data_IF_321661048142
#
_entry.id   IF_321661048142
#
_cell.length_a   1.000
_cell.length_b   1.000
_cell.length_c   1.000
_cell.angle_alpha   90.00
_cell.angle_beta   90.00
_cell.angle_gamma   90.00
#
_symmetry.space_group_name_H-M   'P 1'
#
loop_
_entity.id
_entity.type
_entity.pdbx_description
1 polymer ?
#
# COMPACT_ATOMS: atom_id res chain seq x y z
N UNK A 1 -7.62 -19.22 12.15
CA UNK A 1 -9.09 -19.26 11.23
C UNK A 1 -9.21 -17.92 11.79
N UNK A 2 -10.10 -17.48 12.82
CA UNK A 2 -11.08 -15.81 13.15
C UNK A 2 -10.27 -14.88 12.63
N UNK A 3 -9.03 -14.72 12.77
CA UNK A 3 -8.15 -13.87 12.27
C UNK A 3 -7.66 -12.91 10.79
N UNK A 4 -7.94 -14.59 10.27
CA UNK A 4 -7.84 -14.25 8.59
C UNK A 4 -9.46 -13.67 8.11
N UNK A 5 -10.15 -14.48 8.22
CA UNK A 5 -11.56 -13.53 7.98
C UNK A 5 -11.65 -12.52 8.71
N UNK A 6 -11.42 -12.06 9.98
CA UNK A 6 -11.24 -10.33 10.36
C UNK A 6 -10.46 -10.38 8.81
N UNK A 7 -9.12 -9.98 8.95
CA UNK A 7 -8.29 -9.33 7.87
C UNK A 7 -9.13 -9.58 6.38
N UNK A 8 -9.84 -10.45 5.78
CA UNK A 8 -10.25 -10.29 4.45
C UNK A 8 -11.46 -9.67 4.20
N UNK A 9 -11.99 -9.36 5.29
CA UNK A 9 -13.04 -8.30 5.36
C UNK A 9 -12.58 -6.95 5.88
N UNK A 10 -11.51 -6.52 6.63
CA UNK A 10 -10.72 -5.55 6.31
C UNK A 10 -10.18 -4.91 5.07
N UNK A 11 -9.74 -5.96 4.27
CA UNK A 11 -8.89 -5.29 3.24
C UNK A 11 -10.00 -5.92 1.80
N UNK A 12 -11.54 -6.16 2.27
CA UNK A 12 -12.57 -5.72 1.18
C UNK A 12 -12.84 -3.90 1.20
N UNK A 13 -13.74 -4.17 3.07
CA UNK A 13 -13.64 -2.89 3.26
C UNK A 13 -12.96 -1.68 3.05
N UNK A 14 -11.20 -2.00 3.34
CA UNK A 14 -10.41 -0.93 2.57
C UNK A 14 -10.40 -0.47 1.12
N UNK A 15 -10.37 -1.75 0.11
CA UNK A 15 -10.65 -1.72 -1.25
C UNK A 15 -11.95 -1.20 -1.46
N UNK A 16 -12.71 -1.57 -1.24
CA UNK A 16 -14.44 -1.09 -1.60
C UNK A 16 -15.26 -0.69 -0.27
N UNK A 17 -14.93 0.41 0.02
CA UNK A 17 -15.49 1.03 0.96
C UNK A 17 -17.27 1.60 1.01
N UNK A 18 -17.93 1.37 1.96
CA UNK A 18 -19.49 1.12 1.78
C UNK A 18 -19.49 2.60 2.62
N UNK A 19 -20.51 3.83 2.16
CA UNK A 19 -21.25 4.69 3.11
C UNK A 19 -21.62 4.12 4.07
N UNK A 20 -20.83 4.69 5.15
CA UNK A 20 -20.44 4.30 6.66
C UNK A 20 -19.58 3.67 6.97
N UNK A 21 -18.91 2.79 6.17
CA UNK A 21 -18.03 1.61 6.79
C UNK A 21 -16.19 1.79 6.15
N UNK A 22 -15.89 3.01 6.47
CA UNK A 22 -14.49 3.23 6.72
C UNK A 22 -13.66 2.46 7.95
N UNK A 23 -12.74 1.91 7.27
CA UNK A 23 -11.80 1.21 8.00
C UNK A 23 -10.35 2.14 8.59
N UNK A 24 -9.77 2.52 9.80
CA UNK A 24 -8.40 3.07 9.85
C UNK A 24 -7.54 2.14 9.32
N UNK A 25 -6.75 2.69 7.97
CA UNK A 25 -5.98 2.00 7.29
C UNK A 25 -4.80 1.57 8.38
N UNK A 26 -4.43 2.24 9.26
CA UNK A 26 -3.34 2.05 10.00
C UNK A 26 -4.08 0.66 10.74
N UNK A 27 -5.08 0.28 11.34
CA UNK A 27 -5.08 -0.97 11.59
C UNK A 27 -5.06 -1.87 11.11
N UNK A 28 -5.91 -1.64 9.62
CA UNK A 28 -5.39 -3.35 8.51
C UNK A 28 -3.76 -2.87 8.83
N UNK A 29 -3.25 -2.00 8.40
CA UNK A 29 -1.24 -2.08 7.88
C UNK A 29 -0.82 -3.00 9.27
N UNK A 30 -1.37 -2.65 10.83
CA UNK A 30 -1.08 -3.62 11.98
C UNK A 30 -1.13 -5.25 11.76
N UNK A 31 -2.52 -5.21 11.61
CA UNK A 31 -2.96 -6.48 11.23
C UNK A 31 -2.54 -7.26 9.94
N UNK A 32 -2.32 -6.80 8.98
CA UNK A 32 -1.28 -7.52 7.94
C UNK A 32 -0.27 -7.97 8.60
N UNK A 33 0.62 -7.22 8.88
CA UNK A 33 2.22 -7.21 9.81
C UNK A 33 2.21 -8.64 10.62
N UNK A 34 0.81 -8.24 11.40
CA UNK A 34 1.05 -9.51 12.70
C UNK A 34 0.65 -11.09 12.25
N UNK A 35 -0.11 -10.64 10.97
CA UNK A 35 -0.53 -11.85 10.82
C UNK A 35 0.58 -12.82 9.52
N UNK A 36 1.29 -11.79 9.10
CA UNK A 36 2.62 -11.93 8.55
C UNK A 36 3.14 -13.10 9.39
N UNK A 37 4.11 -12.07 10.44
CA UNK A 37 4.88 -12.73 10.96
C UNK A 37 4.18 -13.74 12.16
N UNK A 38 3.07 -13.95 12.36
CA UNK A 38 2.88 -14.81 13.37
C UNK A 38 2.49 -16.35 12.59
N UNK A 39 2.68 -16.38 11.30
CA UNK A 39 2.06 -17.43 9.90
C UNK A 39 3.49 -17.64 9.07
N UNK A 40 4.52 -17.00 9.47
CA UNK A 40 6.18 -16.82 8.59
C UNK A 40 6.54 -18.19 8.27
N UNK A 41 6.12 -19.25 9.88
CA UNK A 41 7.19 -20.74 9.58
C UNK A 41 6.05 -21.57 8.36
N UNK A 42 4.91 -21.33 8.21
CA UNK A 42 3.87 -21.63 7.30
C UNK A 42 4.05 -21.22 5.83
N UNK A 43 3.96 -19.78 5.87
CA UNK A 43 4.73 -19.38 4.67
C UNK A 43 5.58 -19.24 3.97
N UNK A 44 6.42 -19.26 4.77
CA UNK A 44 7.75 -20.01 4.22
C UNK A 44 7.78 -21.50 3.70
N UNK A 45 7.10 -22.10 4.15
CA UNK A 45 6.81 -23.63 3.77
C UNK A 45 6.20 -23.97 2.25
N UNK A 46 5.01 -22.88 2.18
CA UNK A 46 4.77 -22.54 0.79
C UNK A 46 4.87 -21.65 -0.33
N UNK A 47 5.70 -20.66 0.20
CA UNK A 47 6.53 -20.08 -0.86
C UNK A 47 7.82 -20.47 -1.23
N UNK A 48 8.11 -21.65 -0.25
CA UNK A 48 9.70 -21.81 -0.45
C UNK A 48 10.45 -20.49 -1.20
N UNK A 49 11.61 -20.72 -1.98
CA UNK A 49 12.56 -19.83 -2.62
C UNK A 49 11.49 -18.38 -2.74
N UNK A 50 10.41 -18.18 -2.93
CA UNK A 50 9.59 -17.09 -3.36
C UNK A 50 8.69 -15.92 -2.55
N UNK A 51 9.52 -16.78 -0.59
CA UNK A 51 9.11 -16.29 0.65
C UNK A 51 9.73 -14.84 0.86
N UNK A 52 10.68 -14.65 0.47
CA UNK A 52 11.85 -13.46 0.72
C UNK A 52 11.14 -12.27 -0.41
N UNK A 53 10.91 -12.63 -1.62
CA UNK A 53 10.24 -11.59 -2.22
C UNK A 53 8.61 -11.57 -1.89
N UNK A 54 7.78 -12.41 -1.68
CA UNK A 54 6.56 -11.87 -0.70
C UNK A 54 6.77 -10.77 0.52
N UNK A 55 7.55 -11.11 1.04
CA UNK A 55 7.89 -10.43 2.38
C UNK A 55 8.33 -9.02 1.91
N UNK A 56 9.10 -8.62 1.06
CA UNK A 56 9.87 -7.44 1.03
C UNK A 56 8.57 -7.31 0.16
N UNK A 57 7.74 -7.68 -1.11
CA UNK A 57 7.03 -6.81 -1.70
C UNK A 57 5.88 -6.25 -0.57
N UNK A 58 5.57 -7.02 0.39
CA UNK A 58 4.53 -6.97 1.52
C UNK A 58 5.30 -5.97 2.53
N UNK A 59 6.15 -5.56 3.16
CA UNK A 59 6.33 -4.74 3.30
C UNK A 59 6.68 -3.45 3.10
N UNK A 60 7.12 -3.60 1.51
CA UNK A 60 7.38 -2.32 0.76
C UNK A 60 5.87 -1.61 0.51
N UNK A 61 5.00 -2.78 0.75
CA UNK A 61 3.62 -1.50 0.35
C UNK A 61 3.03 -0.93 1.67
N UNK A 62 3.37 -2.26 2.55
CA UNK A 62 2.65 -1.22 4.05
C UNK A 62 3.72 -0.22 4.38
N UNK A 63 4.99 0.23 3.81
CA UNK A 63 5.63 1.20 3.89
C UNK A 63 5.45 2.57 3.51
N UNK A 64 4.63 2.00 2.33
CA UNK A 64 4.32 3.38 1.33
C UNK A 64 3.06 3.54 1.78
N UNK A 65 2.24 2.75 1.97
CA UNK A 65 0.93 2.97 2.43
C UNK A 65 1.20 4.33 3.92
N UNK A 66 2.18 3.64 4.88
CA UNK A 66 2.12 4.10 6.07
C UNK A 66 2.52 6.13 5.83
N UNK A 67 3.52 6.04 4.75
CA UNK A 67 4.23 7.36 4.09
C UNK A 67 3.16 8.03 3.67
N UNK A 68 2.17 7.65 2.66
CA UNK A 68 1.04 8.42 2.40
C UNK A 68 0.04 8.87 3.60
N UNK A 69 -0.28 7.82 4.48
CA UNK A 69 -0.68 8.41 5.35
C UNK A 69 -0.69 9.54 6.17
N UNK A 70 0.96 9.41 6.86
CA UNK A 70 1.59 10.47 7.15
C UNK A 70 1.87 11.90 6.47
N UNK A 71 1.34 12.02 5.45
CA UNK A 71 1.90 12.91 4.48
C UNK A 71 0.23 13.57 4.26
N UNK A 72 -0.60 12.62 4.24
CA UNK A 72 -1.93 13.45 4.27
C UNK A 72 -2.42 13.89 5.59
N UNK A 73 -1.95 13.50 6.86
CA UNK A 73 -2.14 14.21 8.27
C UNK A 73 -1.19 15.30 8.12
N UNK A 74 -0.59 15.60 7.82
CA UNK A 74 0.36 16.70 7.96
C UNK A 74 0.24 17.84 6.56
N UNK A 75 -0.61 17.63 5.89
CA UNK A 75 -0.93 18.60 4.82
C UNK A 75 -2.53 19.15 5.50
N UNK A 76 -2.95 17.96 5.95
CA UNK A 76 -4.52 18.40 6.91
C UNK A 76 -4.12 19.19 7.95
N UNK A 77 -3.27 19.12 8.84
CA UNK A 77 -2.66 20.02 9.84
C UNK A 77 -2.62 20.75 10.41
N UNK A 78 -1.88 21.32 9.37
CA UNK A 78 -1.03 22.17 8.47
C UNK A 78 -1.47 23.08 7.64
N UNK A 79 -2.58 23.79 7.21
CA UNK A 79 -2.91 24.42 5.81
C UNK A 79 -2.05 25.77 5.44
N UNK A 80 -1.54 26.31 6.51
CA UNK A 80 -0.74 27.44 6.02
C UNK A 80 0.73 26.97 6.37
N UNK A 81 1.66 27.05 5.52
CA UNK A 81 2.67 26.79 5.20
C UNK A 81 4.04 27.28 5.42
N UNK A 82 4.72 27.52 6.49
CA UNK A 82 6.41 27.80 6.40
C UNK A 82 6.90 27.31 5.37
N UNK A 83 8.37 28.66 4.85
CA UNK A 83 8.37 28.12 3.57
C UNK A 83 9.24 26.55 4.10
N UNK A 84 10.04 26.51 5.47
CA UNK A 84 10.94 25.21 5.63
C UNK A 84 9.82 23.91 5.56
N UNK A 85 8.74 24.19 5.80
CA UNK A 85 7.63 23.26 6.14
C UNK A 85 7.66 22.23 4.83
N UNK A 86 7.33 23.36 4.11
CA UNK A 86 7.26 23.21 2.60
C UNK A 86 8.01 22.02 1.65
N UNK A 87 9.20 22.74 2.06
CA UNK A 87 10.69 21.61 1.34
C UNK A 87 10.40 20.33 2.25
N UNK A 88 9.98 20.30 3.14
CA UNK A 88 9.85 18.21 3.94
C UNK A 88 8.76 17.95 3.38
N UNK A 89 8.00 18.96 2.55
CA UNK A 89 6.61 17.92 1.93
C UNK A 89 7.05 17.81 1.11
N UNK A 90 7.43 18.23 -0.03
CA UNK A 90 8.25 18.26 -0.58
C UNK A 90 9.00 16.92 -1.11
N UNK A 91 10.16 16.77 -0.31
CA UNK A 91 10.76 15.87 0.14
C UNK A 91 10.16 14.37 0.18
N UNK A 92 8.88 14.35 1.08
CA UNK A 92 8.20 13.06 1.41
C UNK A 92 7.59 13.15 0.07
N UNK A 93 7.34 13.63 -0.77
CA UNK A 93 6.51 13.59 -1.90
C UNK A 93 7.33 12.49 -2.99
N UNK A 94 8.74 13.21 -2.86
CA UNK A 94 9.55 12.75 -4.10
C UNK A 94 9.78 11.53 -3.45
N UNK A 95 10.30 11.20 -2.22
CA UNK A 95 10.39 9.85 -1.67
C UNK A 95 9.29 8.77 -2.20
N UNK A 96 8.07 9.67 -1.75
CA UNK A 96 6.86 8.65 -2.52
C UNK A 96 6.89 7.98 -3.78
N UNK A 97 6.99 9.19 -4.75
CA UNK A 97 7.44 9.12 -6.24
C UNK A 97 8.22 8.15 -6.84
N UNK A 98 9.80 8.11 -5.80
CA UNK A 98 10.78 7.37 -6.18
C UNK A 98 10.72 5.69 -5.80
N UNK A 99 9.81 5.76 -4.35
CA UNK A 99 9.61 4.32 -3.79
C UNK A 99 8.51 3.44 -5.13
N UNK A 100 7.46 4.64 -5.43
CA UNK A 100 6.20 3.59 -6.25
C UNK A 100 6.99 3.42 -7.98
N UNK A 101 7.89 4.23 -8.38
CA UNK A 101 8.33 3.76 -9.31
C UNK A 101 9.62 2.40 -9.17
N UNK A 102 10.03 2.63 -8.07
CA UNK A 102 10.90 1.10 -7.97
C UNK A 102 9.65 -0.21 -7.96
N UNK A 103 8.75 0.37 -7.09
CA UNK A 103 7.43 -1.14 -6.89
C UNK A 103 7.34 -1.12 -8.67
N UNK A 104 6.98 -0.49 -8.91
CA UNK A 104 6.48 -0.41 -10.31
C UNK A 104 7.53 -0.94 -12.03
N UNK A 105 8.61 -0.94 -11.18
CA UNK A 105 9.68 -1.54 -12.00
C UNK A 105 10.38 -2.95 -11.48
N UNK A 106 9.76 -3.05 -10.17
CA UNK A 106 10.42 -4.82 -9.81
C UNK A 106 9.29 -5.70 -10.38
N UNK A 107 10.42 -6.51 -11.31
CA UNK A 107 9.69 -7.91 -11.82
C UNK A 107 10.34 -9.04 -10.81
N UNK A 108 9.77 -10.02 -10.69
CA UNK A 108 10.17 -11.43 -10.26
C UNK A 108 9.99 -12.26 -11.04
N UNK A 109 10.78 -12.84 -11.59
CA UNK A 109 11.27 -13.96 -11.92
C UNK A 109 10.94 -15.58 -11.42
N UNK A 110 10.37 -16.24 -11.57
CA UNK A 110 9.75 -17.30 -10.93
C UNK A 110 9.98 -18.96 -11.87
N UNK A 111 10.63 -18.55 -12.73
CA UNK A 111 11.25 -19.48 -13.89
C UNK A 111 10.68 -19.75 -15.39
N UNK A 112 9.15 -19.89 -14.84
CA UNK A 112 8.35 -19.82 -15.79
C UNK A 112 7.37 -18.42 -16.13
N UNK A 113 7.42 -17.63 -15.23
CA UNK A 113 6.41 -16.60 -15.50
C UNK A 113 7.36 -15.17 -14.77
N UNK A 114 7.44 -13.95 -15.42
CA UNK A 114 7.24 -12.98 -14.60
C UNK A 114 6.09 -12.43 -14.59
N UNK A 115 6.35 -12.38 -12.58
CA UNK A 115 5.48 -11.74 -11.98
C UNK A 115 5.91 -10.13 -11.59
N UNK A 116 4.97 -8.96 -11.51
CA UNK A 116 4.66 -7.85 -11.03
C UNK A 116 4.76 -7.74 -9.61
N UNK A 117 5.63 -7.07 -9.21
CA UNK A 117 4.83 -6.79 -7.48
C UNK A 117 4.05 -7.01 -7.22
N UNK A 118 2.50 -6.07 -8.01
CA UNK A 118 1.64 -6.03 -7.71
C UNK A 118 0.66 -7.44 -7.93
N UNK A 119 1.22 -8.39 -8.92
CA UNK A 119 0.40 -10.05 -8.56
C UNK A 119 1.18 -10.27 -7.40
N UNK A 120 2.44 -10.54 -7.17
CA UNK A 120 2.77 -11.10 -5.81
C UNK A 120 2.20 -10.32 -4.83
N UNK A 121 1.78 -8.84 -4.94
CA UNK A 121 0.97 -8.75 -3.66
C UNK A 121 -0.27 -8.89 -3.43
N UNK A 122 -1.16 -9.31 -4.62
CA UNK A 122 -2.31 -9.99 -4.51
C UNK A 122 -1.79 -11.52 -3.66
N UNK A 123 -1.46 -12.36 -4.51
CA UNK A 123 -0.74 -13.04 -4.15
C UNK A 123 -0.63 -13.67 -2.39
N UNK A 124 0.25 -12.55 -2.19
CA UNK A 124 0.27 -12.90 -0.70
C UNK A 124 -1.02 -11.84 0.46
N UNK A 125 -1.50 -11.19 -0.33
CA UNK A 125 -3.61 -11.21 0.58
C UNK A 125 -4.14 -12.05 0.09
N UNK A 126 -4.14 -12.93 -0.75
CA UNK A 126 -5.14 -14.56 -0.87
C UNK A 126 -4.33 -15.08 0.08
N UNK A 127 -3.27 -15.71 0.11
CA UNK A 127 -2.84 -16.57 1.29
C UNK A 127 -2.71 -16.20 2.56
N UNK A 128 -2.72 -14.94 2.55
CA UNK A 128 -3.08 -14.87 4.25
C UNK A 128 -4.57 -14.59 4.52
N UNK A 129 -5.51 -14.22 3.51
CA UNK A 129 -7.09 -14.35 3.78
C UNK A 129 -7.50 -15.85 4.01
N UNK A 130 -6.50 -17.24 2.95
CA UNK A 130 -6.86 -18.53 2.79
C UNK A 130 -7.77 -18.34 1.61
N UNK A 131 -8.38 -17.43 0.58
CA UNK A 131 -8.59 -17.31 -0.31
C UNK A 131 -7.62 -17.46 -1.67
N UNK A 132 -6.79 -18.37 -1.76
CA UNK A 132 -6.41 -18.61 -3.11
C UNK A 132 -7.20 -18.84 -4.01
N UNK A 133 -7.12 -18.16 -5.56
CA UNK A 133 -7.83 -17.87 -6.43
C UNK A 133 -8.82 -16.57 -6.52
N UNK A 134 -8.72 -15.88 -5.42
CA UNK A 134 -9.41 -14.10 -5.16
C UNK A 134 -8.36 -13.34 -5.34
N UNK A 135 -7.03 -13.61 -5.90
CA UNK A 135 -6.19 -12.34 -5.81
C UNK A 135 -6.89 -11.37 -7.54
N UNK A 136 -7.30 -11.87 -8.18
CA UNK A 136 -8.35 -10.65 -9.18
C UNK A 136 -8.92 -9.59 -8.31
N UNK A 137 -9.74 -10.07 -7.57
CA UNK A 137 -10.36 -9.10 -6.31
C UNK A 137 -9.14 -7.95 -5.81
N UNK A 138 -8.69 -8.69 -5.43
CA UNK A 138 -7.44 -7.90 -4.44
C UNK A 138 -6.57 -6.74 -6.18
N UNK A 139 -6.31 -7.11 -6.91
CA UNK A 139 -6.06 -6.64 -7.96
C UNK A 139 -6.79 -5.43 -8.26
N UNK A 140 -7.80 -5.59 -8.46
CA UNK A 140 -9.04 -4.67 -8.69
C UNK A 140 -9.36 -3.33 -7.40
N UNK A 141 -8.93 -3.89 -6.15
CA UNK A 141 -9.12 -3.04 -5.19
C UNK A 141 -7.79 -2.49 -4.90
N UNK A 142 -6.62 -2.87 -5.24
CA UNK A 142 -5.71 -2.08 -5.54
C UNK A 142 -5.29 -0.87 -6.31
N UNK A 143 -6.06 -1.16 -7.99
CA UNK A 143 -6.16 -0.26 -8.79
C UNK A 143 -6.94 0.77 -8.09
N UNK A 144 -7.98 0.56 -7.68
CA UNK A 144 -8.68 1.85 -7.49
C UNK A 144 -7.84 2.57 -6.13
N UNK A 145 -7.60 2.01 -5.47
CA UNK A 145 -6.66 2.87 -4.64
C UNK A 145 -5.20 3.59 -5.13
N UNK A 146 -4.93 3.04 -6.19
CA UNK A 146 -3.86 4.16 -6.95
C UNK A 146 -4.70 5.31 -7.81
N UNK A 147 -5.65 5.05 -7.90
CA UNK A 147 -6.52 5.96 -8.58
C UNK A 147 -6.23 7.56 -8.20
N UNK A 148 -7.20 7.07 -6.33
CA UNK A 148 -7.49 7.89 -5.38
C UNK A 148 -6.03 8.07 -4.60
N UNK A 149 -5.19 7.86 -4.89
CA UNK A 149 -3.75 9.17 -4.42
C UNK A 149 -3.13 9.80 -5.84
N UNK A 150 -3.14 9.66 -6.83
CA UNK A 150 -3.22 10.27 -7.58
C UNK A 150 -4.22 11.75 -7.84
N UNK A 151 -5.14 11.62 -7.16
CA UNK A 151 -6.58 12.81 -7.48
C UNK A 151 -5.93 13.60 -5.80
N UNK A 152 -5.24 12.69 -5.10
CA UNK A 152 -4.61 13.95 -3.54
C UNK A 152 -3.59 14.44 -4.62
N UNK A 153 -2.36 13.96 -5.30
CA UNK A 153 -1.24 14.60 -5.48
C UNK A 153 -1.90 15.71 -6.31
N UNK A 154 -2.78 15.93 -7.05
CA UNK A 154 -3.17 17.03 -8.24
C UNK A 154 -4.24 18.46 -7.59
N UNK A 155 -4.13 17.98 -6.08
CA UNK A 155 -4.99 18.93 -5.08
C UNK A 155 -4.41 20.03 -5.19
N UNK A 156 -5.69 21.16 -5.49
CA UNK A 156 -5.16 22.78 -5.70
C UNK A 156 -3.73 23.51 -4.87
N UNK A 157 -3.56 22.90 -3.44
CA UNK A 157 -2.67 23.20 -2.91
C UNK A 157 -1.03 22.97 -3.15
N UNK A 158 -1.38 21.93 -3.84
CA UNK A 158 0.14 21.59 -5.02
C UNK A 158 0.41 22.69 -6.44
N UNK A 159 -0.64 22.86 -6.53
CA UNK A 159 -0.68 23.96 -8.32
C UNK A 159 -0.10 25.27 -7.25
N UNK A 160 -0.56 25.81 -6.60
CA UNK A 160 -0.74 26.84 -6.05
C UNK A 160 0.93 27.43 -5.51
N UNK A 161 1.32 26.60 -5.04
CA UNK A 161 2.87 26.45 -4.45
C UNK A 161 3.77 26.35 -6.01
N UNK A 162 3.37 25.60 -6.87
CA UNK A 162 4.34 26.46 -8.29
C UNK A 162 4.09 27.58 -8.53
N UNK A 163 2.92 28.37 -8.60
CA UNK A 163 2.75 29.48 -8.99
C UNK A 163 3.45 30.64 -8.22
N UNK A 164 3.35 30.38 -7.01
CA UNK A 164 4.26 31.49 -6.06
C UNK A 164 5.89 31.57 -5.87
N UNK A 165 5.97 30.41 -6.56
CA UNK A 165 7.75 30.05 -6.60
C UNK A 165 8.63 30.86 -7.84
N UNK A 166 7.57 31.51 -8.40
CA UNK A 166 8.23 32.88 -9.54
C UNK A 166 7.70 33.85 -9.29
#
# INVERSE_FOLDING_TARGET
MLRQCDLLLYLILYFFPRENQRIEERDLLKLLEYIWAVNEPLYRSQLQSLYDVHHHVLTTWIKEREKIHNLQYMMESTPRVQVSELTDRLLALNDLRVMRLKWRAMTINDGAKTLCAEDVLCHAFALMTETEGTETVFKEGLSRLNNNIFDFLETPQMKISLAQAN
#
